data_IF_247261278495
#
_entry.id   IF_247261278495
#
_cell.length_a   1.000
_cell.length_b   1.000
_cell.length_c   1.000
_cell.angle_alpha   90.00
_cell.angle_beta   90.00
_cell.angle_gamma   90.00
#
_symmetry.space_group_name_H-M   'P 1'
#
loop_
_entity.id
_entity.type
_entity.pdbx_description
1 polymer ?
#
# COMPACT_ATOMS: atom_id res chain seq x y z
N UNK A 1 11.99 -28.84 -5.18
CA UNK A 1 10.80 -28.99 -6.26
C UNK A 1 11.44 -28.09 -7.34
N UNK A 2 11.12 -28.63 -8.59
CA UNK A 2 11.75 -27.68 -9.64
C UNK A 2 11.04 -26.21 -9.59
N UNK A 3 11.67 -24.98 -9.61
CA UNK A 3 11.47 -23.31 -9.77
C UNK A 3 10.03 -23.27 -10.05
N UNK A 4 10.40 -23.65 -11.44
CA UNK A 4 8.62 -23.63 -12.25
C UNK A 4 7.29 -23.96 -11.34
N UNK A 5 7.50 -25.40 -10.95
CA UNK A 5 6.18 -26.01 -9.60
C UNK A 5 5.44 -24.76 -8.96
N UNK A 6 6.55 -24.29 -8.02
CA UNK A 6 6.67 -23.47 -6.74
C UNK A 6 6.06 -22.44 -7.27
N UNK A 7 6.11 -21.88 -8.46
CA UNK A 7 6.03 -20.21 -8.88
C UNK A 7 3.99 -20.41 -9.58
N UNK A 8 4.30 -21.71 -10.44
CA UNK A 8 2.74 -22.20 -11.10
C UNK A 8 1.88 -22.54 -9.95
N UNK A 9 2.15 -22.55 -8.40
CA UNK A 9 1.40 -23.29 -7.35
C UNK A 9 1.27 -21.56 -7.03
N UNK A 10 2.04 -20.81 -6.38
CA UNK A 10 1.85 -19.19 -5.93
C UNK A 10 1.45 -18.49 -7.04
N UNK A 11 1.42 -18.47 -8.13
CA UNK A 11 0.41 -17.63 -9.19
C UNK A 11 -0.93 -18.29 -9.42
N UNK A 12 -1.88 -19.48 -9.39
CA UNK A 12 -2.51 -20.28 -8.52
C UNK A 12 -2.92 -19.64 -7.71
N UNK A 13 -2.92 -19.97 -6.19
CA UNK A 13 -3.10 -19.89 -4.93
C UNK A 13 -3.29 -18.19 -4.94
N UNK A 14 -2.62 -17.15 -5.65
CA UNK A 14 -2.82 -15.80 -5.57
C UNK A 14 -4.28 -15.30 -6.39
N UNK A 15 -4.46 -16.07 -7.50
CA UNK A 15 -5.60 -16.15 -8.43
C UNK A 15 -7.10 -16.40 -7.48
N UNK A 16 -6.93 -17.44 -7.35
CA UNK A 16 -7.83 -18.23 -6.62
C UNK A 16 -8.09 -16.91 -4.81
N UNK A 17 -7.42 -16.10 -4.77
CA UNK A 17 -7.36 -15.12 -3.51
C UNK A 17 -8.44 -14.16 -4.54
N UNK A 18 -7.68 -13.70 -5.57
CA UNK A 18 -8.39 -12.63 -6.27
C UNK A 18 -10.23 -12.69 -6.55
N UNK A 19 -10.27 -14.43 -6.97
CA UNK A 19 -11.69 -14.87 -7.64
C UNK A 19 -12.27 -14.57 -6.50
N UNK A 20 -12.18 -15.35 -5.02
CA UNK A 20 -12.53 -15.04 -3.43
C UNK A 20 -12.96 -13.50 -3.67
N UNK A 21 -11.92 -12.48 -3.35
CA UNK A 21 -12.17 -11.69 -3.33
C UNK A 21 -13.71 -10.27 -3.96
N UNK A 22 -13.28 -10.83 -5.42
CA UNK A 22 -14.36 -10.44 -6.38
C UNK A 22 -15.75 -11.04 -6.41
N UNK A 23 -16.15 -12.25 -5.48
CA UNK A 23 -17.38 -12.27 -5.19
C UNK A 23 -17.92 -11.46 -4.09
N UNK A 24 -17.41 -10.52 -3.47
CA UNK A 24 -17.81 -9.52 -2.99
C UNK A 24 -17.34 -8.05 -2.98
N UNK A 25 -16.66 -7.48 -3.71
CA UNK A 25 -15.77 -6.70 -4.28
C UNK A 25 -15.64 -6.13 -5.71
N UNK A 26 -16.79 -5.49 -6.44
CA UNK A 26 -17.38 -5.39 -7.58
C UNK A 26 -16.38 -4.07 -8.15
N UNK A 27 -15.83 -3.91 -9.91
CA UNK A 27 -15.82 -2.78 -10.05
C UNK A 27 -14.14 -2.54 -9.54
N UNK A 28 -13.29 -2.97 -8.77
CA UNK A 28 -12.10 -2.46 -7.96
C UNK A 28 -10.51 -3.59 -8.15
N UNK A 29 -10.52 -4.00 -9.46
CA UNK A 29 -9.08 -5.00 -9.36
C UNK A 29 -8.09 -4.47 -9.28
N UNK A 30 -8.14 -3.40 -10.07
CA UNK A 30 -7.05 -2.11 -9.37
C UNK A 30 -6.56 -2.27 -8.19
N UNK A 31 -7.84 -2.13 -6.90
CA UNK A 31 -6.98 -1.56 -6.13
C UNK A 31 -6.70 -2.93 -5.19
N UNK A 32 -7.46 -3.86 -5.20
CA UNK A 32 -7.20 -5.26 -5.06
C UNK A 32 -6.22 -5.38 -5.37
N UNK A 33 -5.68 -5.44 -6.61
CA UNK A 33 -4.44 -6.02 -6.75
C UNK A 33 -3.16 -5.79 -5.82
N UNK A 34 -3.27 -4.21 -5.82
CA UNK A 34 -2.69 -2.98 -5.27
C UNK A 34 -2.43 -3.75 -4.20
N UNK A 35 -3.33 -3.97 -3.28
CA UNK A 35 -3.39 -4.30 -2.14
C UNK A 35 -2.57 -5.48 -1.61
N UNK A 36 -3.11 -6.40 -2.53
CA UNK A 36 -2.34 -7.72 -2.74
C UNK A 36 -0.57 -7.75 -2.69
N UNK A 37 -0.53 -6.66 -3.33
CA UNK A 37 1.02 -6.56 -3.64
C UNK A 37 1.61 -6.01 -2.81
N UNK A 38 1.46 -5.01 -1.93
CA UNK A 38 1.69 -4.15 -0.82
C UNK A 38 1.62 -5.53 0.23
N UNK A 39 0.97 -6.32 0.22
CA UNK A 39 0.98 -7.93 1.08
C UNK A 39 1.96 -8.54 1.23
N UNK A 40 1.91 -8.56 -0.33
CA UNK A 40 3.06 -10.23 -0.66
C UNK A 40 4.65 -9.05 -0.70
N UNK A 41 4.61 -7.49 -1.28
CA UNK A 41 6.15 -6.70 -0.86
C UNK A 41 6.02 -6.80 0.84
N UNK A 42 5.69 -6.54 0.95
CA UNK A 42 5.58 -6.29 2.58
C UNK A 42 5.61 -4.69 3.47
N UNK A 43 5.11 -4.31 2.18
CA UNK A 43 5.19 -2.46 2.19
C UNK A 43 3.49 -2.53 3.17
N UNK A 44 3.22 -0.60 2.92
CA UNK A 44 1.93 -0.34 3.07
C UNK A 44 1.22 0.10 1.92
N UNK A 45 -0.13 0.32 2.13
CA UNK A 45 -0.81 1.00 1.19
C UNK A 45 -1.37 2.67 1.87
N UNK A 46 -1.17 2.94 0.78
CA UNK A 46 -2.46 4.78 1.03
C UNK A 46 -3.20 4.71 -0.06
N UNK A 47 -4.93 4.75 0.69
CA UNK A 47 -5.73 4.83 -0.57
C UNK A 47 -6.71 6.04 -0.32
N UNK A 48 -6.36 6.74 -1.26
CA UNK A 48 -7.32 8.21 -1.42
C UNK A 48 -8.23 7.81 -2.45
N UNK A 49 -9.29 8.55 -2.27
CA UNK A 49 -10.41 8.51 -2.57
C UNK A 49 -12.02 8.60 -2.02
N UNK A 50 -13.06 8.73 -2.13
CA UNK A 50 -13.88 9.53 -1.76
C UNK A 50 -15.05 8.22 -0.48
N UNK A 51 -15.40 8.69 0.11
CA UNK A 51 -16.25 7.80 1.57
C UNK A 51 -17.05 6.49 0.73
N UNK A 52 -17.30 5.98 1.41
CA UNK A 52 -18.12 5.04 0.46
C UNK A 52 -18.11 3.82 -0.87
N UNK A 53 -16.70 4.08 -0.78
CA UNK A 53 -16.46 2.59 -2.12
C UNK A 53 -15.58 1.42 -1.23
N UNK A 54 -16.39 1.31 -0.42
CA UNK A 54 -15.83 -0.31 -0.49
C UNK A 54 -14.41 -0.82 0.34
N UNK A 55 -13.91 0.47 0.89
CA UNK A 55 -12.26 0.28 1.57
C UNK A 55 -12.40 -0.61 2.50
N UNK A 56 -13.55 -0.26 3.32
CA UNK A 56 -13.35 -1.01 4.88
C UNK A 56 -13.48 -2.38 4.38
N UNK A 57 -14.71 -2.80 3.67
CA UNK A 57 -15.26 -4.11 3.20
C UNK A 57 -14.01 -5.05 2.37
N UNK A 58 -12.95 -4.74 1.44
CA UNK A 58 -12.08 -4.90 1.13
C UNK A 58 -11.16 -5.18 1.96
N UNK A 59 -10.49 -4.51 2.60
CA UNK A 59 -9.68 -5.17 4.12
C UNK A 59 -10.36 -6.06 4.79
N UNK A 60 -11.16 -6.36 5.26
CA UNK A 60 -11.98 -7.33 6.31
C UNK A 60 -12.39 -8.11 5.16
N UNK A 61 -12.61 -8.38 3.62
CA UNK A 61 -12.60 -9.55 2.62
C UNK A 61 -11.30 -10.08 2.84
N UNK A 62 -10.58 -9.42 2.96
CA UNK A 62 -8.73 -9.48 2.60
C UNK A 62 -8.80 -10.85 3.90
N UNK A 63 -8.69 -10.08 4.92
CA UNK A 63 -8.55 -10.89 6.36
C UNK A 63 -9.44 -12.34 6.41
N UNK A 64 -10.63 -12.00 6.24
CA UNK A 64 -11.54 -13.65 6.49
C UNK A 64 -10.84 -14.64 5.08
N UNK A 65 -10.28 -14.11 3.62
CA UNK A 65 -9.74 -15.03 2.95
C UNK A 65 -8.70 -15.37 3.27
N UNK A 66 -7.59 -14.41 3.68
CA UNK A 66 -6.37 -14.76 4.27
C UNK A 66 -6.03 -15.58 5.88
N UNK A 67 -7.12 -16.06 6.51
CA UNK A 67 -7.46 -15.99 7.89
C UNK A 67 -6.46 -15.47 8.71
N UNK A 68 -6.15 -13.81 8.69
CA UNK A 68 -5.43 -13.03 9.53
C UNK A 68 -6.51 -11.85 10.26
N UNK A 69 -5.57 -11.99 11.41
CA UNK A 69 -6.22 -10.31 12.42
C UNK A 69 -6.17 -9.56 11.63
N UNK A 70 -7.58 -9.02 11.81
CA UNK A 70 -7.93 -7.49 11.28
C UNK A 70 -8.51 -6.76 12.46
N UNK A 71 -8.19 -5.40 12.36
CA UNK A 71 -8.34 -4.70 13.55
C UNK A 71 -8.50 -3.39 11.97
N UNK A 72 -9.64 -2.38 12.81
CA UNK A 72 -9.70 -0.69 12.26
C UNK A 72 -9.74 0.13 13.46
N UNK A 73 -8.68 1.20 12.75
CA UNK A 73 -8.73 2.11 13.79
C UNK A 73 -9.03 3.35 13.04
N UNK A 74 -10.58 4.24 13.95
CA UNK A 74 -10.61 5.36 13.02
C UNK A 74 -10.02 6.92 13.33
N UNK A 75 -9.46 7.36 12.84
CA UNK A 75 -8.71 8.78 13.51
C UNK A 75 -9.63 9.66 13.31
N UNK A 76 -9.41 9.81 14.44
CA UNK A 76 -10.79 11.61 14.93
C UNK A 76 -9.33 12.42 15.45
N UNK A 77 -9.73 13.62 15.61
CA UNK A 77 -9.06 14.61 16.57
C UNK A 77 -7.93 14.20 17.54
N UNK A 78 -9.08 13.79 18.25
CA UNK A 78 -9.28 13.53 20.19
C UNK A 78 -8.22 11.59 20.16
N UNK A 79 -8.07 11.43 18.72
CA UNK A 79 -7.28 9.90 19.21
C UNK A 79 -5.66 9.89 19.93
N UNK A 80 -5.64 9.44 20.97
CA UNK A 80 -3.83 9.59 21.40
C UNK A 80 -3.36 8.44 20.73
N UNK A 81 -1.73 8.59 20.47
CA UNK A 81 -0.58 7.75 20.19
C UNK A 81 -1.00 5.98 21.19
N UNK A 82 -1.72 6.20 22.32
CA UNK A 82 -1.57 5.17 23.49
C UNK A 82 -2.99 3.97 22.38
N UNK A 83 -3.77 4.99 21.74
CA UNK A 83 -5.14 4.35 21.78
C UNK A 83 -4.65 3.67 20.51
N UNK A 84 -3.49 3.79 19.76
CA UNK A 84 -3.15 2.94 18.62
C UNK A 84 -2.16 1.85 19.14
N UNK A 85 -1.08 2.15 19.63
CA UNK A 85 0.30 1.44 19.81
C UNK A 85 0.05 0.52 21.24
N UNK A 86 -0.96 1.00 22.19
CA UNK A 86 -1.56 0.20 23.51
C UNK A 86 -0.70 1.40 24.11
N UNK A 87 -1.57 0.86 25.64
CA UNK A 87 -1.02 1.65 26.62
C UNK A 87 -0.65 0.47 28.04
N UNK A 88 0.18 1.08 29.34
CA UNK A 88 0.43 0.65 30.21
C UNK A 88 -1.06 0.43 31.09
N UNK A 89 -2.04 -0.38 31.67
CA UNK A 89 -2.78 0.06 32.74
C UNK A 89 -2.39 -0.87 33.91
N UNK A 90 -3.20 -0.20 35.02
CA UNK A 90 -3.02 -1.08 36.35
C UNK A 90 -3.79 -2.32 36.47
N UNK A 91 -3.38 -3.09 36.83
CA UNK A 91 -4.18 -4.26 36.85
C UNK A 91 -4.09 -4.38 38.63
N UNK A 92 -5.73 -4.54 38.73
CA UNK A 92 -6.35 -4.49 39.88
C UNK A 92 -7.08 -5.76 41.00
N UNK A 93 -6.81 -7.12 39.97
CA UNK A 93 -7.34 -8.22 39.92
C UNK A 93 -6.74 -8.89 40.82
N UNK A 94 -5.13 -9.00 40.70
CA UNK A 94 -4.37 -9.11 41.85
C UNK A 94 -4.00 -8.63 42.90
N UNK A 95 -4.80 -7.78 43.55
CA UNK A 95 -4.20 -6.86 45.08
C UNK A 95 -3.23 -6.43 45.42
N UNK A 96 -1.99 -6.35 44.13
CA UNK A 96 -0.89 -5.88 43.63
C UNK A 96 -1.14 -5.06 42.65
N UNK A 97 -0.85 -3.65 42.94
CA UNK A 97 -0.51 -2.63 41.68
C UNK A 97 0.62 -2.85 40.55
N UNK A 98 0.46 -4.00 39.76
CA UNK A 98 1.30 -4.47 38.74
C UNK A 98 0.81 -3.63 37.10
N UNK A 99 1.63 -3.01 36.79
CA UNK A 99 1.40 -2.60 35.50
C UNK A 99 1.65 -3.21 34.33
N UNK A 100 0.49 -3.40 33.57
CA UNK A 100 -0.01 -4.28 32.42
C UNK A 100 0.07 -3.71 31.13
N UNK A 101 0.60 -4.34 30.28
CA UNK A 101 0.73 -3.71 28.51
C UNK A 101 -0.28 -4.43 28.42
N UNK A 102 -1.37 -3.34 27.82
CA UNK A 102 -3.01 -3.59 26.93
C UNK A 102 -2.42 -3.10 25.70
N UNK A 103 -2.36 -4.54 24.77
CA UNK A 103 -1.95 -3.83 23.03
C UNK A 103 -3.08 -3.18 22.55
N UNK A 104 -2.51 -2.34 21.77
CA UNK A 104 -3.74 -1.63 20.68
C UNK A 104 -3.80 -2.10 19.74
N UNK A 105 -4.91 -1.74 18.80
CA UNK A 105 -5.54 -1.67 17.82
C UNK A 105 -4.35 -2.33 16.64
N UNK A 106 -3.22 -1.83 16.63
CA UNK A 106 -1.63 -1.71 15.76
C UNK A 106 -1.35 -3.55 15.77
N UNK A 107 -1.69 -4.31 16.79
CA UNK A 107 -1.36 -5.74 17.16
C UNK A 107 -2.27 -6.47 16.21
N UNK A 108 -2.40 -6.34 15.13
CA UNK A 108 -3.30 -7.25 13.67
C UNK A 108 -2.33 -7.42 12.82
N UNK A 109 -2.84 -8.35 12.06
CA UNK A 109 -1.96 -8.44 10.89
C UNK A 109 -2.60 -7.49 9.64
N UNK A 110 -3.84 -7.40 9.64
CA UNK A 110 -4.60 -6.69 8.52
C UNK A 110 -4.95 -4.83 9.49
N UNK A 111 -4.50 -3.85 9.16
CA UNK A 111 -4.96 -2.59 9.94
C UNK A 111 -5.61 -1.31 8.99
N UNK A 112 -6.89 -1.36 9.13
CA UNK A 112 -7.22 -0.67 7.99
C UNK A 112 -7.22 0.78 9.27
N UNK A 113 -6.54 1.87 8.47
CA UNK A 113 -6.28 3.15 9.56
C UNK A 113 -7.03 4.31 8.35
N UNK A 114 -8.28 4.56 8.98
CA UNK A 114 -9.24 5.27 8.59
C UNK A 114 -9.51 6.58 8.71
N UNK A 115 -9.29 7.53 7.90
CA UNK A 115 -8.94 8.91 7.78
C UNK A 115 -7.58 9.58 8.45
N UNK A 116 -6.93 8.91 8.02
CA UNK A 116 -5.23 9.20 9.04
C UNK A 116 -5.09 10.95 8.89
N UNK A 117 -5.53 11.60 8.27
CA UNK A 117 -5.52 13.05 7.67
C UNK A 117 -6.18 13.50 8.92
N UNK A 118 -7.13 13.36 9.68
CA UNK A 118 -7.86 13.78 10.99
C UNK A 118 -7.58 13.33 12.47
N UNK A 119 -6.34 12.72 12.22
CA UNK A 119 -5.59 12.69 13.67
C UNK A 119 -4.24 13.91 13.85
N UNK A 120 -4.08 14.53 14.94
CA UNK A 120 -2.70 15.04 15.31
C UNK A 120 -1.52 14.67 14.63
N UNK A 121 -0.54 14.83 13.89
CA UNK A 121 0.56 14.99 13.80
C UNK A 121 1.69 13.93 14.75
N UNK A 122 1.07 14.23 15.95
CA UNK A 122 1.44 13.00 17.14
C UNK A 122 1.02 11.66 17.21
N UNK A 123 -0.36 11.59 16.69
CA UNK A 123 -0.77 10.16 16.85
C UNK A 123 -0.15 9.69 15.52
N UNK A 124 -0.42 10.29 14.35
CA UNK A 124 0.19 10.06 12.61
C UNK A 124 1.29 9.37 13.07
N UNK A 125 2.24 10.38 13.86
CA UNK A 125 3.55 9.54 13.84
C UNK A 125 3.66 8.05 14.67
N UNK A 126 2.39 7.85 15.62
CA UNK A 126 2.88 6.69 16.49
C UNK A 126 2.56 5.69 15.37
N UNK A 127 1.56 5.93 14.50
CA UNK A 127 1.48 4.90 13.23
C UNK A 127 2.63 4.50 12.62
N UNK A 128 3.23 5.33 12.01
CA UNK A 128 3.85 5.25 10.94
C UNK A 128 5.12 4.74 11.39
N UNK A 129 5.48 5.10 12.35
CA UNK A 129 7.04 4.78 13.58
C UNK A 129 6.70 3.39 13.95
N UNK A 130 5.41 2.31 14.13
CA UNK A 130 5.43 1.36 14.39
C UNK A 130 5.51 0.16 12.74
N UNK A 131 4.43 0.90 11.55
CA UNK A 131 4.93 0.51 10.44
C UNK A 131 6.42 0.24 10.34
N UNK A 132 7.05 1.54 10.22
CA UNK A 132 8.41 1.75 9.94
C UNK A 132 9.86 0.47 10.72
N UNK A 133 9.31 0.57 12.01
CA UNK A 133 9.99 -0.45 13.43
C UNK A 133 9.83 -1.56 13.37
N UNK A 134 8.40 -2.04 13.08
CA UNK A 134 7.87 -3.42 13.28
C UNK A 134 7.40 -3.69 14.72
N UNK A 135 7.75 -2.48 15.87
CA UNK A 135 7.92 -3.09 16.81
C UNK A 135 7.36 -1.60 17.86
N UNK A 136 6.65 -2.01 19.07
CA UNK A 136 6.03 -0.77 19.53
C UNK A 136 6.36 -0.71 21.11
N UNK A 137 7.19 0.46 21.41
CA UNK A 137 7.86 0.56 22.84
C UNK A 137 7.14 1.10 23.65
N UNK A 138 6.16 0.50 24.55
CA UNK A 138 5.90 1.20 25.82
C UNK A 138 5.82 0.59 27.19
N UNK A 139 6.53 1.89 28.00
CA UNK A 139 7.41 1.77 28.82
C UNK A 139 8.87 1.54 29.04
N UNK A 140 8.99 0.56 29.27
CA UNK A 140 10.69 -0.32 29.07
C UNK A 140 10.23 -1.15 28.61
N UNK A 141 9.49 -1.62 27.79
CA UNK A 141 9.28 -3.14 27.21
C UNK A 141 8.84 -2.41 25.17
N UNK A 142 9.69 -3.69 24.69
CA UNK A 142 9.29 -3.34 23.22
C UNK A 142 8.57 -4.93 22.96
N UNK A 143 7.54 -4.02 22.07
CA UNK A 143 6.65 -5.65 21.63
C UNK A 143 6.89 -5.24 19.85
N UNK A 144 7.59 -6.66 19.44
CA UNK A 144 6.65 -6.87 18.06
C UNK A 144 5.16 -6.89 17.87
N UNK A 145 5.30 -6.93 16.44
CA UNK A 145 4.70 -7.16 15.49
C UNK A 145 4.27 -8.15 14.86
N UNK A 146 3.41 -8.82 14.79
CA UNK A 146 3.31 -9.59 13.90
C UNK A 146 2.80 -10.31 12.33
N UNK A 147 4.02 -10.80 12.00
CA UNK A 147 4.24 -10.42 10.56
C UNK A 147 3.52 -11.40 10.21
N UNK A 148 2.42 -11.33 8.57
CA UNK A 148 2.30 -10.46 8.03
C UNK A 148 1.81 -9.28 8.43
N UNK A 149 2.25 -8.34 8.83
CA UNK A 149 1.79 -6.80 9.06
C UNK A 149 1.59 -5.68 7.74
N UNK A 150 -0.17 -5.20 7.70
CA UNK A 150 -0.10 -4.57 6.20
C UNK A 150 -0.98 -3.29 7.20
N UNK A 151 -0.68 -2.43 6.67
CA UNK A 151 -1.30 -1.17 7.51
C UNK A 151 -1.73 -0.18 5.80
N UNK A 152 -3.55 -0.32 6.03
CA UNK A 152 -4.28 0.14 5.06
C UNK A 152 -4.59 1.63 5.42
N UNK A 153 -4.26 2.95 4.87
CA UNK A 153 -4.54 3.93 5.42
C UNK A 153 -5.14 4.64 4.43
N UNK A 154 -6.14 5.29 4.60
CA UNK A 154 -7.17 6.18 4.00
C UNK A 154 -7.44 7.25 3.65
N UNK A 155 -7.38 8.43 2.91
CA UNK A 155 -7.71 9.71 3.11
C UNK A 155 -8.66 9.94 2.11
N UNK A 156 -9.50 11.42 2.65
CA UNK A 156 -10.51 11.67 1.92
C UNK A 156 -10.30 12.77 1.18
N UNK A 157 -9.74 12.86 0.19
CA UNK A 157 -9.63 14.34 -0.74
C UNK A 157 -10.39 15.62 -0.55
N UNK A 158 -11.79 15.14 0.15
CA UNK A 158 -12.52 16.79 -0.16
C UNK A 158 -12.85 17.45 1.25
N UNK A 159 -12.43 16.56 2.61
CA UNK A 159 -12.04 17.23 4.11
C UNK A 159 -11.25 17.80 4.00
N UNK A 160 -11.90 19.13 4.01
CA UNK A 160 -10.78 20.27 4.23
C UNK A 160 -10.79 21.11 5.69
N UNK A 161 -12.04 20.98 6.70
CA UNK A 161 -11.92 20.67 8.12
C UNK A 161 -11.29 20.19 8.45
N UNK A 162 -10.64 20.46 9.47
CA UNK A 162 -10.26 19.69 10.50
C UNK A 162 -9.16 18.75 10.10
N UNK A 163 -8.29 19.04 9.01
CA UNK A 163 -7.42 17.94 8.30
C UNK A 163 -6.28 18.22 8.75
N UNK A 164 -4.96 17.05 8.71
CA UNK A 164 -3.59 17.35 9.13
C UNK A 164 -3.02 16.69 8.20
N UNK A 165 -2.67 17.15 7.12
CA UNK A 165 -1.65 16.96 6.07
C UNK A 165 -0.66 15.63 6.65
N UNK A 166 -0.41 14.63 5.85
CA UNK A 166 0.78 13.82 5.99
C UNK A 166 2.11 14.55 5.08
N UNK A 167 2.93 14.73 6.31
CA UNK A 167 4.73 15.48 5.46
C UNK A 167 4.91 14.41 4.36
N UNK A 168 5.29 14.47 3.62
CA UNK A 168 5.92 14.22 2.43
C UNK A 168 6.81 13.39 2.88
N UNK A 169 7.61 13.79 3.63
CA UNK A 169 8.60 12.24 4.29
C UNK A 169 8.10 11.17 5.24
N UNK A 170 6.43 11.39 5.40
CA UNK A 170 5.73 10.66 6.08
C UNK A 170 5.11 9.96 5.14
N UNK A 171 4.79 10.17 3.65
CA UNK A 171 3.89 9.47 2.42
C UNK A 171 4.94 8.61 1.83
N UNK A 172 6.34 8.81 2.31
CA UNK A 172 7.47 8.11 1.45
C UNK A 172 7.56 6.84 2.38
N UNK A 173 6.91 6.68 3.68
CA UNK A 173 6.69 5.27 4.21
C UNK A 173 5.89 4.39 3.38
N UNK A 174 4.66 4.96 2.94
CA UNK A 174 3.97 3.87 2.04
C UNK A 174 4.52 3.58 0.78
N UNK A 175 4.47 2.42 0.82
CA UNK A 175 5.10 1.17 -0.93
C UNK A 175 4.44 2.14 -2.08
N UNK A 176 2.79 2.24 -2.03
CA UNK A 176 2.07 2.55 -3.13
C UNK A 176 0.87 3.20 -2.60
N UNK A 177 0.41 4.33 -3.17
CA UNK A 177 -0.15 5.57 -3.13
C UNK A 177 -1.81 4.90 -4.30
N UNK A 178 -2.56 4.28 -4.28
CA UNK A 178 -3.70 4.16 -4.79
C UNK A 178 -4.83 4.76 -4.91
N UNK A 179 -5.41 5.25 -6.19
CA UNK A 179 -6.35 6.08 -6.14
C UNK A 179 -7.37 5.45 -6.36
N UNK A 180 -8.43 5.27 -5.56
CA UNK A 180 -9.66 4.61 -5.92
C UNK A 180 -10.86 5.27 -6.26
N UNK A 181 -10.75 5.23 -7.81
CA UNK A 181 -11.98 5.83 -8.44
C UNK A 181 -13.27 5.48 -8.32
N UNK A 182 -14.41 6.79 -8.60
CA UNK A 182 -15.66 6.00 -8.92
C UNK A 182 -16.17 4.80 -9.65
N UNK A 183 -17.08 3.94 -8.78
CA UNK A 183 -17.32 2.66 -9.83
C UNK A 183 -18.30 3.15 -11.25
N UNK A 184 -18.24 2.24 -12.65
CA UNK A 184 -18.96 2.51 -13.27
C UNK A 184 -20.34 2.29 -13.06
N UNK A 185 -21.10 2.51 -13.67
CA UNK A 185 -22.41 2.73 -13.53
C UNK A 185 -23.32 1.32 -13.60
N UNK A 186 -22.37 0.18 -14.12
CA UNK A 186 -22.19 -1.48 -14.30
C UNK A 186 -21.81 -1.99 -12.87
N UNK A 187 -20.61 -1.98 -12.49
CA UNK A 187 -20.55 -1.55 -10.85
C UNK A 187 -21.35 -1.51 -9.92
N UNK A 188 -21.93 -0.29 -10.23
CA UNK A 188 -22.67 0.77 -9.55
C UNK A 188 -24.63 -0.43 -9.39
N UNK A 189 -24.60 -0.74 -10.15
CA UNK A 189 -25.83 -1.80 -10.91
C UNK A 189 -25.68 -3.04 -9.59
N UNK A 190 -24.57 -3.12 -9.99
CA UNK A 190 -24.34 -5.13 -8.79
C UNK A 190 -24.18 -4.39 -7.78
N UNK A 191 -23.50 -3.41 -7.43
CA UNK A 191 -23.24 -3.24 -5.97
C UNK A 191 -24.63 -3.19 -5.16
N UNK A 192 -25.66 -2.12 -5.73
CA UNK A 192 -26.74 -1.92 -5.21
C UNK A 192 -27.87 -3.16 -5.39
N UNK A 193 -27.70 -3.91 -6.38
CA UNK A 193 -28.24 -5.13 -6.76
C UNK A 193 -28.64 -6.41 -5.20
N UNK A 194 -26.72 -6.62 -4.96
CA UNK A 194 -26.17 -7.27 -3.80
C UNK A 194 -26.87 -6.71 -2.11
N UNK A 195 -26.68 -5.88 -2.26
CA UNK A 195 -26.56 -4.62 -1.39
C UNK A 195 -28.13 -4.99 -0.91
N UNK A 196 -29.43 -4.75 -1.82
CA UNK A 196 -30.63 -5.24 -1.89
C UNK A 196 -30.95 -6.56 -1.46
N UNK A 197 -30.24 -7.61 -2.19
CA UNK A 197 -30.48 -8.87 -1.72
C UNK A 197 -30.21 -9.66 -0.69
N UNK A 198 -29.32 -8.86 0.31
CA UNK A 198 -28.34 -9.72 1.75
C UNK A 198 -28.35 -11.19 1.32
N UNK A 199 -27.93 -10.80 0.27
CA UNK A 199 -27.11 -12.13 -0.13
C UNK A 199 -25.64 -12.28 1.10
N UNK A 200 -25.94 -13.18 1.78
CA UNK A 200 -24.07 -13.90 2.64
C UNK A 200 -23.46 -14.50 1.36
N UNK A 201 -22.90 -13.50 0.74
CA UNK A 201 -21.88 -14.25 0.23
C UNK A 201 -20.77 -15.38 1.59
N UNK A 202 -20.89 -16.61 1.13
CA UNK A 202 -19.87 -17.71 1.85
C UNK A 202 -18.52 -17.28 1.33
N UNK A 203 -17.50 -16.75 2.34
CA UNK A 203 -16.10 -16.96 1.74
C UNK A 203 -15.41 -17.83 2.51
N UNK A 204 -14.74 -18.60 1.56
CA UNK A 204 -13.87 -19.55 1.93
C UNK A 204 -12.53 -19.12 2.60
N UNK A 205 -12.20 -19.75 3.43
CA UNK A 205 -10.23 -19.48 3.14
C UNK A 205 -9.42 -20.32 2.15
N UNK A 206 -8.41 -19.17 1.60
CA UNK A 206 -7.65 -19.70 0.87
C UNK A 206 -6.52 -19.91 1.07
N UNK A 207 -6.21 -18.63 1.73
CA UNK A 207 -4.41 -19.42 2.27
C UNK A 207 -4.24 -19.00 3.64
N UNK A 208 -3.51 -19.77 4.85
CA UNK A 208 -2.93 -19.51 6.04
C UNK A 208 -1.62 -18.35 5.80
N UNK A 209 -1.62 -18.11 6.96
CA UNK A 209 0.06 -16.97 7.45
C UNK A 209 0.88 -17.67 6.91
N UNK A 210 0.94 -18.82 7.20
CA UNK A 210 2.63 -19.51 6.65
C UNK A 210 2.61 -19.61 5.21
N UNK A 211 1.47 -20.20 4.46
CA UNK A 211 1.67 -19.59 3.00
C UNK A 211 1.64 -18.39 2.50
N UNK A 212 1.34 -17.23 3.10
CA UNK A 212 1.16 -16.08 2.61
C UNK A 212 2.83 -15.88 2.93
N UNK A 213 3.39 -15.80 3.99
CA UNK A 213 5.10 -15.68 4.01
C UNK A 213 5.73 -16.63 3.18
N UNK A 214 5.29 -17.59 2.75
CA UNK A 214 6.55 -18.26 1.69
C UNK A 214 5.75 -17.73 -0.12
N UNK A 215 4.84 -17.19 0.16
CA UNK A 215 4.31 -16.55 -1.39
C UNK A 215 5.48 -15.09 -1.24
N UNK A 216 5.50 -14.67 -0.24
CA UNK A 216 6.80 -13.35 -0.10
C UNK A 216 7.76 -13.44 -0.06
N UNK A 217 8.38 -14.83 0.28
CA UNK A 217 9.98 -15.50 -0.24
C UNK A 217 9.76 -16.02 -2.01
N UNK A 218 8.80 -16.12 -1.89
CA UNK A 218 8.73 -17.09 -3.86
C UNK A 218 9.00 -15.53 -4.34
N UNK A 219 8.40 -14.25 -4.23
CA UNK A 219 8.41 -13.06 -4.95
C UNK A 219 9.97 -12.24 -5.00
N UNK A 220 10.33 -12.21 -3.54
CA UNK A 220 11.45 -11.94 -3.61
C UNK A 220 12.56 -12.66 -4.41
N UNK A 221 12.63 -13.70 -4.70
CA UNK A 221 13.16 -14.96 -5.77
C UNK A 221 12.70 -15.06 -7.08
N UNK A 222 11.63 -14.01 -7.66
CA UNK A 222 11.61 -13.26 -9.03
C UNK A 222 12.70 -12.98 -9.61
N UNK A 223 12.91 -13.14 -10.76
CA UNK A 223 14.61 -13.20 -11.44
C UNK A 223 14.44 -11.36 -11.96
N UNK A 224 15.61 -10.68 -11.61
CA UNK A 224 15.59 -9.23 -11.67
C UNK A 224 17.11 -9.23 -12.49
N UNK A 225 16.70 -8.84 -14.15
CA UNK A 225 18.10 -8.30 -14.89
C UNK A 225 18.58 -6.87 -14.76
N UNK A 226 19.84 -7.22 -14.78
CA UNK A 226 20.54 -5.86 -14.31
C UNK A 226 19.54 -4.59 -15.43
N UNK A 227 19.66 -4.61 -16.12
CA UNK A 227 18.94 -3.53 -17.73
C UNK A 227 17.62 -3.52 -16.66
N UNK A 228 16.72 -4.12 -16.54
CA UNK A 228 15.26 -3.74 -15.71
C UNK A 228 15.65 -2.77 -14.35
N UNK A 229 16.56 -3.39 -13.51
CA UNK A 229 16.93 -2.70 -12.30
C UNK A 229 17.39 -1.30 -12.81
N UNK A 230 18.09 -1.20 -13.76
CA UNK A 230 19.01 0.17 -14.61
C UNK A 230 17.61 1.37 -15.00
N UNK A 231 16.73 0.36 -15.38
CA UNK A 231 15.54 1.27 -16.10
C UNK A 231 14.80 1.86 -14.60
N UNK A 232 14.75 1.10 -13.67
CA UNK A 232 13.77 1.45 -12.20
C UNK A 232 14.43 2.66 -12.02
N UNK A 233 15.88 2.67 -11.84
CA UNK A 233 16.92 3.37 -11.24
C UNK A 233 16.63 4.94 -11.91
N UNK A 234 16.54 4.76 -13.64
CA UNK A 234 16.42 5.65 -14.84
C UNK A 234 14.93 6.53 -14.53
N UNK A 235 14.50 5.93 -13.99
CA UNK A 235 13.03 6.33 -13.51
C UNK A 235 12.99 7.30 -12.77
N UNK A 236 13.77 6.96 -11.54
CA UNK A 236 13.83 7.99 -10.18
C UNK A 236 14.90 8.91 -11.06
N UNK A 237 15.61 8.58 -11.96
CA UNK A 237 16.75 9.88 -11.65
C UNK A 237 15.99 11.04 -12.47
N UNK A 238 14.92 10.77 -13.46
CA UNK A 238 14.55 11.23 -14.32
C UNK A 238 13.38 12.17 -13.37
N UNK A 239 13.10 11.94 -12.31
CA UNK A 239 12.22 12.51 -11.03
C UNK A 239 13.02 13.36 -10.72
N UNK A 240 14.38 14.02 -10.68
CA UNK A 240 15.21 14.42 -10.01
C UNK A 240 15.50 15.82 -10.83
N UNK A 241 15.55 16.58 -10.03
CA UNK A 241 14.90 17.99 -10.78
C UNK A 241 16.84 18.26 -11.12
N UNK A 242 17.50 18.23 -10.49
CA UNK A 242 18.57 18.69 -10.17
C UNK A 242 20.15 17.94 -11.58
N UNK A 243 19.33 16.57 -11.64
CA UNK A 243 20.45 15.97 -12.65
C UNK A 243 19.93 16.05 -13.66
N UNK A 244 21.01 15.38 -14.86
CA UNK A 244 21.59 15.52 -16.22
C UNK A 244 20.31 14.85 -16.60
N UNK A 245 20.01 13.90 -16.15
CA UNK A 245 18.85 12.74 -16.66
C UNK A 245 17.37 13.10 -16.16
N UNK A 246 17.26 14.14 -15.48
CA UNK A 246 15.85 14.72 -15.10
C UNK A 246 15.03 15.06 -16.38
N UNK A 247 13.94 14.55 -16.59
CA UNK A 247 13.20 14.93 -17.53
C UNK A 247 12.96 16.45 -17.84
N UNK A 248 12.43 16.86 -18.75
CA UNK A 248 12.12 18.45 -19.22
C UNK A 248 10.92 18.92 -18.14
N UNK A 249 10.01 18.24 -18.05
CA UNK A 249 8.74 18.63 -17.14
C UNK A 249 9.01 18.51 -15.90
N UNK A 250 10.02 17.25 -15.16
CA UNK A 250 10.70 17.58 -13.94
C UNK A 250 11.04 18.78 -13.85
N UNK A 251 12.31 19.46 -14.38
CA UNK A 251 13.29 20.49 -14.25
C UNK A 251 12.18 21.49 -14.05
N UNK A 252 11.16 21.65 -14.67
CA UNK A 252 10.17 22.89 -14.46
C UNK A 252 8.54 22.90 -13.42
N UNK A 253 8.99 21.40 -13.09
CA UNK A 253 6.95 21.24 -12.19
C UNK A 253 7.44 20.30 -11.14
N UNK A 254 8.77 20.21 -10.71
CA UNK A 254 8.84 19.03 -9.64
C UNK A 254 9.68 19.93 -9.10
N UNK A 255 9.61 19.96 -7.52
CA UNK A 255 10.80 20.47 -6.51
C UNK A 255 11.21 19.66 -6.02
N UNK A 256 11.00 18.36 -5.64
CA UNK A 256 11.52 17.12 -4.96
C UNK A 256 11.05 15.89 -6.10
N UNK A 257 12.41 15.14 -5.99
CA UNK A 257 11.86 13.81 -7.25
C UNK A 257 11.95 12.63 -5.78
N UNK A 258 11.69 11.74 -6.40
CA UNK A 258 11.64 10.15 -5.66
C UNK A 258 12.45 10.04 -5.15
N UNK A 259 12.58 9.73 -3.55
CA UNK A 259 14.04 8.91 -2.72
C UNK A 259 14.63 7.64 -3.27
N UNK A 260 15.25 7.13 -2.86
CA UNK A 260 15.44 5.56 -3.29
C UNK A 260 14.67 4.68 -2.96
N UNK A 261 14.13 4.32 -1.90
CA UNK A 261 12.86 4.21 -1.69
C UNK A 261 12.39 3.93 -2.89
N UNK A 262 11.60 4.58 -3.96
CA UNK A 262 10.91 4.76 -5.24
C UNK A 262 11.55 3.89 -5.88
N UNK A 263 12.74 3.17 -5.95
CA UNK A 263 13.28 2.42 -6.67
C UNK A 263 13.76 1.09 -6.50
N UNK A 264 13.65 0.99 -4.83
CA UNK A 264 13.51 -0.10 -4.19
C UNK A 264 11.78 -0.63 -4.09
N UNK A 265 11.03 0.11 -4.10
CA UNK A 265 9.67 -0.20 -4.12
C UNK A 265 9.59 -0.56 -5.69
N UNK A 266 9.48 -0.01 -6.79
CA UNK A 266 9.52 -0.16 -8.28
C UNK A 266 9.91 -1.79 -8.25
N UNK A 267 10.62 -1.89 -7.73
CA UNK A 267 11.59 -3.36 -8.19
C UNK A 267 10.44 -4.61 -7.59
N UNK A 268 10.54 -4.17 -6.07
CA UNK A 268 9.48 -5.53 -5.21
C UNK A 268 7.95 -5.23 -5.32
N UNK A 269 7.24 -4.43 -6.21
CA UNK A 269 6.39 -4.48 -6.59
C UNK A 269 5.74 -5.13 -8.10
N UNK A 270 6.97 -4.55 -8.62
CA UNK A 270 7.23 -5.33 -9.28
C UNK A 270 7.56 -6.67 -10.26
N UNK A 271 7.97 -7.36 -9.16
CA UNK A 271 8.71 -8.84 -9.02
C UNK A 271 6.96 -9.30 -8.49
N UNK A 272 6.55 -9.18 -7.54
CA UNK A 272 5.04 -9.61 -6.98
C UNK A 272 4.41 -9.33 -8.15
N UNK A 273 3.81 -8.57 -9.14
CA UNK A 273 3.50 -7.99 -10.10
C UNK A 273 3.44 -9.47 -11.24
N UNK A 274 4.68 -9.33 -11.60
CA UNK A 274 5.13 -10.51 -12.71
C UNK A 274 5.06 -11.89 -11.96
N UNK A 275 4.79 -12.23 -10.91
CA UNK A 275 4.14 -13.43 -10.46
C UNK A 275 3.40 -13.58 -10.26
N UNK A 276 2.22 -12.53 -10.39
CA UNK A 276 0.86 -12.62 -10.43
C UNK A 276 0.36 -12.86 -11.33
N UNK A 277 1.40 -12.72 -12.44
CA UNK A 277 0.94 -12.91 -14.12
C UNK A 277 2.01 -14.18 -14.22
N UNK A 278 2.13 -14.98 -13.72
CA UNK A 278 3.00 -16.50 -13.65
C UNK A 278 4.42 -15.91 -14.19
N UNK A 279 4.87 -15.28 -14.33
CA UNK A 279 6.49 -15.03 -14.93
C UNK A 279 7.47 -15.05 -14.07
N UNK A 280 8.56 -15.47 -14.64
CA UNK A 280 10.00 -15.92 -13.40
C UNK A 280 10.58 -14.51 -13.23
N UNK A 281 10.52 -13.46 -13.99
CA UNK A 281 11.08 -12.59 -14.60
C UNK A 281 10.21 -11.17 -14.23
N UNK A 282 11.51 -10.09 -14.16
CA UNK A 282 10.78 -8.94 -14.21
C UNK A 282 11.15 -8.45 -15.31
N UNK A 283 10.08 -7.87 -15.84
CA UNK A 283 10.19 -7.54 -17.11
C UNK A 283 10.13 -5.51 -17.07
N UNK A 284 10.28 -4.76 -17.85
CA UNK A 284 10.26 -3.11 -17.90
C UNK A 284 8.84 -2.69 -17.58
N UNK A 285 7.61 -3.48 -18.88
CA UNK A 285 6.40 -3.67 -18.69
C UNK A 285 5.93 -3.52 -16.89
N UNK A 286 6.19 -4.10 -16.40
CA UNK A 286 5.94 -4.52 -14.29
C UNK A 286 6.23 -3.06 -14.11
N UNK A 287 7.68 -2.92 -14.51
CA UNK A 287 8.13 -1.91 -13.60
C UNK A 287 7.42 -0.25 -13.94
N UNK A 288 6.69 -0.32 -15.36
CA UNK A 288 5.72 1.13 -15.69
C UNK A 288 4.68 0.59 -15.05
N UNK A 289 3.96 -0.56 -15.07
CA UNK A 289 2.61 -0.24 -14.55
C UNK A 289 2.52 -0.36 -13.30
N UNK A 290 3.75 -0.83 -12.28
CA UNK A 290 3.92 0.39 -10.72
C UNK A 290 3.92 1.23 -10.69
N UNK A 291 4.58 1.84 -11.81
CA UNK A 291 5.38 3.40 -11.41
C UNK A 291 4.26 4.26 -10.96
N UNK A 292 3.38 4.50 -11.34
CA UNK A 292 2.17 6.05 -11.38
C UNK A 292 1.91 5.29 -9.62
N UNK A 293 1.25 4.35 -9.24
CA UNK A 293 1.24 4.10 -7.62
C UNK A 293 2.20 4.12 -6.99
N UNK A 294 3.64 4.08 -7.10
CA UNK A 294 4.45 3.98 -6.08
C UNK A 294 4.91 5.06 -6.08
N UNK A 295 5.29 5.95 -7.47
CA UNK A 295 5.84 7.58 -7.28
C UNK A 295 4.90 8.57 -7.40
N UNK A 296 4.11 8.49 -7.46
CA UNK A 296 2.71 9.55 -7.44
C UNK A 296 3.07 10.55 -6.10
N UNK A 297 3.23 9.59 -4.88
CA UNK A 297 3.30 10.69 -3.59
C UNK A 297 4.75 10.66 -3.16
N UNK A 298 5.75 10.42 -3.82
CA UNK A 298 7.30 10.85 -3.81
C UNK A 298 7.73 11.33 -4.57
N UNK A 299 6.64 12.13 -5.48
CA UNK A 299 7.34 13.44 -6.31
C UNK A 299 6.44 14.92 -5.67
N UNK A 300 7.24 15.62 -5.07
CA UNK A 300 6.64 16.95 -4.63
C UNK A 300 6.90 17.74 -6.01
N UNK A 301 5.24 18.94 -6.30
CA UNK A 301 5.51 19.62 -7.12
C UNK A 301 5.28 21.26 -6.78
N UNK A 302 6.30 22.18 -7.77
CA UNK A 302 6.20 23.73 -7.11
C UNK A 302 4.83 24.15 -7.59
N UNK A 303 4.98 25.53 -7.00
CA UNK A 303 3.87 26.16 -7.41
C UNK A 303 3.36 26.24 -8.84
N UNK A 304 4.24 26.33 -9.63
CA UNK A 304 4.11 26.74 -11.19
C UNK A 304 3.44 25.20 -11.68
N UNK A 305 3.62 24.30 -11.41
CA UNK A 305 2.56 22.91 -11.16
C UNK A 305 1.24 23.17 -11.38
N UNK A 306 1.00 23.65 -10.40
CA UNK A 306 -0.34 23.65 -9.71
C UNK A 306 -1.21 24.80 -10.36
N UNK A 307 -0.33 25.93 -10.43
CA UNK A 307 -1.12 26.81 -11.20
C UNK A 307 -1.34 26.80 -12.75
N UNK A 308 -0.49 25.90 -13.80
CA UNK A 308 -0.33 24.97 -14.88
C UNK A 308 -1.33 23.96 -14.71
N UNK A 309 -2.30 23.96 -13.73
CA UNK A 309 -2.93 22.42 -13.20
C UNK A 309 -2.10 21.31 -13.47
N UNK A 310 -0.88 21.03 -13.44
CA UNK A 310 -0.56 19.94 -13.19
C UNK A 310 -0.71 19.05 -12.22
N UNK A 311 -0.41 17.51 -11.88
CA UNK A 311 -0.72 17.09 -10.91
C UNK A 311 0.53 16.34 -10.93
N UNK A 312 0.62 14.95 -9.87
CA UNK A 312 1.80 13.87 -10.09
C UNK A 312 1.11 12.92 -11.10
N UNK A 313 -0.26 12.66 -11.76
CA UNK A 313 -0.49 11.46 -12.86
C UNK A 313 -0.13 12.83 -13.94
N UNK A 314 -0.34 13.80 -14.55
CA UNK A 314 -0.02 14.30 -16.26
C UNK A 314 1.29 14.58 -15.84
N UNK A 315 2.24 14.43 -14.84
CA UNK A 315 3.57 14.55 -14.33
C UNK A 315 4.21 13.03 -15.40
N UNK A 316 3.98 11.85 -14.71
CA UNK A 316 4.26 10.52 -14.45
C UNK A 316 4.30 9.65 -15.74
N UNK A 317 2.59 10.60 -16.38
CA UNK A 317 2.21 9.87 -17.70
C UNK A 317 3.07 10.19 -19.35
N UNK A 318 3.69 11.34 -18.79
CA UNK A 318 4.51 11.78 -19.51
C UNK A 318 6.04 11.07 -19.86
N UNK A 319 6.39 11.36 -17.86
CA UNK A 319 7.98 10.78 -17.67
C UNK A 319 8.08 9.56 -18.10
N UNK A 320 7.12 8.34 -17.92
CA UNK A 320 7.15 6.92 -17.83
C UNK A 320 7.47 6.20 -18.96
N UNK A 321 7.08 6.78 -20.53
CA UNK A 321 6.85 6.17 -21.78
C UNK A 321 8.43 7.40 -21.95
N UNK A 322 8.71 8.39 -21.91
CA UNK A 322 9.96 8.79 -22.14
C UNK A 322 11.53 8.27 -21.80
N UNK A 323 11.38 7.69 -20.47
CA UNK A 323 12.53 6.65 -20.15
C UNK A 323 12.69 5.49 -20.84
N UNK A 324 11.61 5.01 -21.00
CA UNK A 324 11.07 3.69 -22.07
C UNK A 324 11.62 3.99 -23.18
N UNK A 325 11.91 4.90 -24.15
CA UNK A 325 12.35 5.09 -25.51
C UNK A 325 13.57 5.29 -25.49
N UNK A 326 14.29 5.99 -24.37
CA UNK A 326 15.92 6.32 -24.22
C UNK A 326 16.38 4.85 -24.01
N UNK A 327 15.84 3.55 -23.34
CA UNK A 327 16.05 2.86 -22.85
C UNK A 327 16.14 1.80 -23.88
N UNK A 328 15.18 1.62 -24.70
CA UNK A 328 15.48 0.86 -25.91
C UNK A 328 16.44 1.43 -27.29
N UNK A 329 16.53 2.57 -27.20
CA UNK A 329 17.85 3.00 -28.05
C UNK A 329 19.36 2.10 -27.62
N UNK A 330 19.19 2.09 -26.26
CA UNK A 330 20.91 1.81 -25.41
C UNK A 330 20.93 0.25 -25.53
N UNK A 331 19.92 -0.32 -26.27
CA UNK A 331 20.54 -1.95 -26.60
C UNK A 331 20.75 -2.61 -27.98
#
# INVERSE_FOLDING_TARGET
>A
MQPDAALQLATRQINRVREEIGKIIVGQKEVVDGVLICLLAGGHVLLEGVPGLGKTTLLRTLARVLHLKYSRIQFTPDLMPGDIVGSMIIDTETGTKALRFQPGPIFAHLVLADEINRATPKTQSALLEAMQEHTVTSGTTTHELEAPFLVMATQNPIEMEGTYPLPEAQLDRFLMKILVKYPSREDLSTIVTRTIQKEETQIENILTREEILELRRISRDVLVAPHVQSYAIDLVMATQPETEQAHELTKKYIRYGSSPRGAQALVECGQVYALMHGRLHLAIEDVQMMAAAVLRHRIILNFDAHSDGQNPETILSKIIPSVGSRTGARV
#
